data_IF_694975020032
#
_entry.id   IF_694975020032
#
_cell.length_a   1.000
_cell.length_b   1.000
_cell.length_c   1.000
_cell.angle_alpha   90.00
_cell.angle_beta   90.00
_cell.angle_gamma   90.00
#
_symmetry.space_group_name_H-M   'P 1'
#
loop_
_entity.id
_entity.type
_entity.pdbx_description
1 polymer ?
#
# COMPACT_ATOMS: atom_id res chain seq x y z
N UNK A 1 -5.22 0.42 -14.34
CA UNK A 1 -3.84 0.99 -14.08
C UNK A 1 -3.34 0.81 -12.67
N UNK A 2 -2.12 0.75 -12.33
CA UNK A 2 -1.47 0.94 -11.07
C UNK A 2 -0.24 1.66 -11.16
N UNK A 3 0.01 2.16 -9.70
CA UNK A 3 1.30 2.72 -9.09
C UNK A 3 1.64 1.44 -8.42
N UNK A 4 3.16 1.51 -8.01
CA UNK A 4 4.08 1.18 -7.26
C UNK A 4 4.59 1.92 -6.16
N UNK A 5 4.79 2.14 -5.34
CA UNK A 5 5.80 3.44 -4.47
C UNK A 5 6.73 1.70 -3.56
N UNK A 6 7.69 2.09 -4.35
CA UNK A 6 9.21 1.19 -3.40
C UNK A 6 10.06 2.36 -3.39
N UNK A 7 11.31 2.33 -2.57
CA UNK A 7 12.40 2.51 -2.08
C UNK A 7 13.19 2.76 -2.91
N UNK A 8 14.03 4.03 -3.25
CA UNK A 8 14.45 4.51 -4.17
C UNK A 8 16.18 3.46 -4.11
N UNK A 9 16.71 2.94 -5.23
CA UNK A 9 17.83 1.96 -5.11
C UNK A 9 18.38 2.06 -4.30
N UNK A 10 19.21 1.04 -3.62
CA UNK A 10 19.79 0.97 -2.47
C UNK A 10 19.49 1.42 -0.63
N UNK A 11 17.99 1.61 -0.97
CA UNK A 11 17.09 1.97 0.84
C UNK A 11 16.66 0.45 0.86
N UNK A 12 16.13 0.77 2.00
CA UNK A 12 15.35 -0.59 2.42
C UNK A 12 14.05 0.08 2.66
N UNK A 13 13.34 -1.36 2.56
CA UNK A 13 11.41 -0.84 3.02
C UNK A 13 11.40 -0.68 4.13
N UNK A 14 10.64 0.42 4.12
CA UNK A 14 10.28 0.68 5.66
C UNK A 14 9.29 -0.13 6.16
N UNK A 15 9.11 -0.34 7.22
CA UNK A 15 8.12 -1.03 8.12
C UNK A 15 6.55 -0.33 8.18
N UNK A 16 5.64 -1.56 7.93
CA UNK A 16 4.09 -1.02 8.47
C UNK A 16 4.04 -0.10 9.27
N UNK A 17 4.54 -0.13 10.20
CA UNK A 17 3.99 0.80 11.44
C UNK A 17 5.03 2.21 11.11
N UNK A 18 6.48 2.58 10.18
CA UNK A 18 7.05 3.84 9.63
C UNK A 18 6.28 4.28 9.00
N UNK A 19 6.04 3.24 7.50
CA UNK A 19 4.51 3.80 6.50
C UNK A 19 3.65 4.41 7.53
N UNK A 20 2.73 3.99 8.15
CA UNK A 20 1.63 5.02 9.37
C UNK A 20 2.24 6.19 9.32
N UNK A 21 3.24 6.09 10.69
CA UNK A 21 3.95 7.25 11.35
C UNK A 21 4.02 8.42 10.22
N UNK A 22 4.77 8.10 9.34
CA UNK A 22 5.54 9.22 8.29
C UNK A 22 4.13 9.49 7.50
N UNK A 23 3.33 8.95 6.90
CA UNK A 23 2.35 9.44 6.36
C UNK A 23 0.97 10.30 7.20
N UNK A 24 1.09 10.19 8.37
CA UNK A 24 0.46 11.14 9.41
C UNK A 24 0.97 12.48 9.83
N UNK A 25 2.28 12.72 9.58
CA UNK A 25 2.94 14.00 9.37
C UNK A 25 3.03 14.92 8.57
N UNK A 26 2.25 13.70 7.77
CA UNK A 26 1.92 14.64 5.89
C UNK A 26 0.79 15.38 5.70
N UNK A 27 -0.35 13.51 6.16
CA UNK A 27 -1.81 13.93 5.96
C UNK A 27 -2.40 14.22 6.56
N UNK A 28 -3.62 15.05 7.06
CA UNK A 28 -4.63 15.52 8.08
C UNK A 28 -5.84 14.12 8.30
N UNK A 29 -5.37 13.26 7.01
CA UNK A 29 -6.74 11.75 7.73
C UNK A 29 -5.77 10.96 6.98
N UNK A 30 -5.26 9.96 7.90
CA UNK A 30 -4.97 8.27 7.75
C UNK A 30 -5.29 7.67 8.33
N UNK A 31 -6.35 6.72 7.78
CA UNK A 31 -7.08 5.51 8.71
C UNK A 31 -6.27 4.67 8.29
N UNK A 32 -6.27 3.73 9.23
CA UNK A 32 -5.79 2.27 9.84
C UNK A 32 -6.61 1.27 9.45
N UNK A 33 -6.63 0.03 9.62
CA UNK A 33 -7.39 -0.99 9.31
C UNK A 33 -6.33 -1.93 9.54
N UNK A 34 -5.93 -3.07 10.55
CA UNK A 34 -5.28 -3.96 10.53
C UNK A 34 -5.83 -5.26 9.87
N UNK A 35 -7.69 -5.52 10.51
CA UNK A 35 -8.04 -6.43 10.09
C UNK A 35 -8.37 -6.37 8.88
N UNK A 36 -8.39 -5.27 8.14
CA UNK A 36 -8.75 -5.60 6.69
C UNK A 36 -6.98 -5.39 5.56
N UNK A 37 -6.07 -5.20 6.51
CA UNK A 37 -4.78 -5.12 5.98
C UNK A 37 -4.23 -7.19 5.85
N UNK A 38 -4.84 -7.84 7.04
CA UNK A 38 -4.95 -9.06 7.44
C UNK A 38 -5.33 -9.92 6.01
N UNK A 39 -6.80 -9.21 6.11
CA UNK A 39 -8.14 -10.20 5.25
C UNK A 39 -7.54 -9.89 3.57
N UNK A 40 -6.85 -8.77 3.43
CA UNK A 40 -6.31 -8.75 2.11
C UNK A 40 -4.86 -9.52 1.59
N UNK A 41 -4.03 -9.94 1.80
CA UNK A 41 -3.06 -10.49 2.11
C UNK A 41 -3.68 -12.08 2.16
N UNK A 42 -4.58 -12.41 2.95
CA UNK A 42 -5.39 -13.76 3.26
C UNK A 42 -5.38 -13.94 2.00
N UNK A 43 -6.32 -12.88 1.29
CA UNK A 43 -7.21 -13.09 -0.46
C UNK A 43 -6.18 -13.46 -1.60
N UNK A 44 -4.71 -12.08 -1.13
CA UNK A 44 -3.28 -12.51 -1.84
C UNK A 44 -2.84 -13.92 -1.99
N UNK A 45 -2.60 -14.43 -0.66
CA UNK A 45 -2.74 -16.03 -0.48
C UNK A 45 -3.72 -16.92 -1.49
N UNK A 46 -4.80 -16.71 -0.94
CA UNK A 46 -5.97 -17.89 -1.79
C UNK A 46 -5.70 -17.54 -3.50
N UNK A 47 -5.60 -16.72 -3.79
CA UNK A 47 -4.94 -16.28 -5.26
C UNK A 47 -3.33 -16.85 -5.85
N UNK A 48 -2.70 -16.77 -4.91
CA UNK A 48 -1.04 -17.24 -5.59
C UNK A 48 -1.39 -19.12 -5.43
N UNK A 49 -2.34 -19.71 -4.47
CA UNK A 49 -2.50 -20.83 -4.40
C UNK A 49 -3.07 -21.05 -5.48
N UNK A 50 -4.25 -20.87 -6.06
CA UNK A 50 -4.89 -20.87 -7.12
C UNK A 50 -3.78 -20.57 -8.39
N UNK A 51 -2.99 -19.82 -8.38
CA UNK A 51 -2.04 -19.55 -9.49
C UNK A 51 -1.05 -20.63 -9.86
N UNK A 52 -0.65 -21.64 -8.59
CA UNK A 52 0.22 -22.64 -8.00
C UNK A 52 1.74 -21.64 -8.26
N UNK A 53 1.47 -20.73 -7.43
CA UNK A 53 3.23 -19.87 -7.03
C UNK A 53 3.66 -20.81 -6.61
N UNK A 54 4.88 -20.56 -6.03
CA UNK A 54 6.27 -21.12 -5.70
C UNK A 54 5.96 -20.74 -4.01
N UNK A 55 5.80 -21.89 -3.23
CA UNK A 55 5.65 -21.81 -1.64
C UNK A 55 6.18 -20.81 -1.06
N UNK A 56 7.25 -20.48 -1.82
CA UNK A 56 8.01 -19.38 -0.64
C UNK A 56 7.54 -18.03 -1.41
N UNK A 57 6.62 -18.06 -2.07
CA UNK A 57 6.10 -16.80 -2.22
C UNK A 57 5.15 -16.66 -1.26
N UNK A 58 4.22 -17.82 -1.16
CA UNK A 58 2.81 -17.87 -0.19
C UNK A 58 3.67 -17.87 1.31
N UNK A 59 4.32 -18.93 1.89
CA UNK A 59 5.13 -18.63 2.96
C UNK A 59 5.48 -17.07 3.67
N UNK A 60 6.05 -16.59 2.54
CA UNK A 60 6.19 -14.54 2.97
C UNK A 60 4.81 -13.78 3.38
N UNK A 61 4.26 -14.18 2.68
CA UNK A 61 3.15 -13.42 2.90
C UNK A 61 2.34 -14.12 3.80
N UNK A 62 2.26 -15.24 4.15
CA UNK A 62 1.98 -15.74 5.58
C UNK A 62 2.53 -15.09 6.64
N UNK A 63 3.99 -14.87 6.73
CA UNK A 63 4.60 -14.36 7.70
C UNK A 63 4.12 -12.64 8.02
N UNK A 64 3.89 -12.31 6.79
CA UNK A 64 3.75 -10.82 6.50
C UNK A 64 2.35 -9.94 7.30
N UNK A 65 1.76 -11.28 6.47
CA UNK A 65 -0.12 -11.47 7.36
C UNK A 65 -0.10 -10.77 8.45
N UNK A 66 -0.10 -10.91 9.94
CA UNK A 66 0.00 -10.41 11.23
C UNK A 66 0.54 -8.77 11.18
N UNK A 67 1.46 -8.63 10.24
CA UNK A 67 1.71 -6.62 10.00
C UNK A 67 1.33 -6.20 9.19
N UNK A 68 0.68 -6.47 8.11
CA UNK A 68 -0.28 -5.76 7.35
C UNK A 68 -1.12 -5.06 7.48
N UNK A 69 -1.10 -3.99 6.96
CA UNK A 69 -1.92 -2.86 7.50
C UNK A 69 -2.67 -2.38 5.80
N UNK A 70 -3.57 -2.18 6.06
CA UNK A 70 -4.56 -1.13 5.51
C UNK A 70 -4.56 0.38 5.85
N UNK A 71 -4.59 0.70 4.58
CA UNK A 71 -3.91 2.26 5.10
C UNK A 71 -4.77 3.15 3.73
N UNK A 72 -5.57 3.85 4.34
CA UNK A 72 -5.87 5.58 3.59
C UNK A 72 -5.84 6.35 3.60
N UNK A 73 -5.42 7.53 3.00
CA UNK A 73 -4.60 8.71 3.07
C UNK A 73 -5.94 9.55 2.07
N UNK A 74 -6.21 10.66 3.08
CA UNK A 74 -7.23 11.52 2.00
C UNK A 74 -6.47 13.17 3.06
N UNK A 75 -6.98 14.24 1.88
CA UNK A 75 -7.13 15.47 2.60
C UNK A 75 -8.12 15.77 3.06
N UNK A 76 -9.49 15.63 2.83
CA UNK A 76 -10.84 15.84 2.82
C UNK A 76 -11.77 14.39 3.49
N UNK A 77 -12.53 14.70 4.10
CA UNK A 77 -13.57 13.13 4.35
C UNK A 77 -14.40 12.20 3.68
N UNK A 78 -14.03 12.66 2.00
CA UNK A 78 -14.83 13.01 1.46
C UNK A 78 -14.28 11.56 0.55
N UNK A 79 -14.95 10.61 0.34
CA UNK A 79 -14.11 9.01 -0.51
C UNK A 79 -13.75 8.76 -1.53
N UNK A 80 -14.45 10.06 -2.50
CA UNK A 80 -13.72 9.55 -4.07
C UNK A 80 -12.40 10.05 -3.81
N UNK A 81 -11.87 10.47 -3.27
CA UNK A 81 -10.41 11.48 -2.98
C UNK A 81 -9.50 11.24 -2.04
N UNK A 82 -10.12 9.51 -1.50
CA UNK A 82 -8.89 8.48 -1.23
C UNK A 82 -7.89 8.01 -1.85
N UNK A 83 -6.98 7.51 -1.18
CA UNK A 83 -5.42 6.67 -1.68
C UNK A 83 -5.43 5.70 -0.75
N UNK A 84 -5.75 4.06 -1.30
CA UNK A 84 -5.75 3.17 -0.12
C UNK A 84 -4.67 2.15 -0.79
N UNK A 85 -3.81 1.75 -0.18
CA UNK A 85 -3.51 0.30 -0.20
C UNK A 85 -2.94 -0.32 1.16
N UNK A 86 -2.63 -1.42 0.85
CA UNK A 86 -1.81 -2.50 2.10
C UNK A 86 -0.39 -2.26 2.15
N UNK A 87 0.31 -2.19 3.35
CA UNK A 87 1.54 -1.66 3.88
C UNK A 87 1.62 -3.13 4.40
N UNK A 88 2.96 -3.48 3.84
CA UNK A 88 3.33 -4.95 5.11
C UNK A 88 4.71 -5.34 4.67
N UNK A 89 5.47 -6.00 5.15
CA UNK A 89 7.14 -5.93 5.56
C UNK A 89 7.73 -6.20 4.23
N UNK A 90 8.72 -5.75 3.57
CA UNK A 90 9.74 -6.10 2.39
C UNK A 90 9.00 -6.09 1.07
N UNK A 91 7.78 -5.24 0.93
CA UNK A 91 7.09 -5.10 -0.21
C UNK A 91 6.91 -3.46 -0.49
N UNK A 92 6.58 -3.45 -1.40
CA UNK A 92 6.23 -2.19 -2.18
C UNK A 92 5.04 -2.16 -2.04
N UNK A 93 4.30 -0.57 -1.95
CA UNK A 93 2.85 -0.17 -1.58
C UNK A 93 2.36 -0.32 -3.02
N UNK A 94 1.21 -1.13 -2.98
CA UNK A 94 0.69 -1.30 -4.45
C UNK A 94 -0.74 -0.57 -4.54
N UNK A 95 -1.13 0.41 -5.06
CA UNK A 95 -2.36 1.36 -5.45
C UNK A 95 -3.18 1.43 -6.72
N UNK A 96 -3.59 0.57 -6.85
CA UNK A 96 -5.01 -0.02 -7.68
C UNK A 96 -5.70 1.19 -8.02
N UNK A 97 -6.38 1.51 -8.98
CA UNK A 97 -7.09 2.42 -9.01
C UNK A 97 -8.75 1.89 -10.16
N UNK A 98 -9.83 2.12 -9.62
CA UNK A 98 -10.98 1.76 -9.69
C UNK A 98 -11.73 2.47 -11.67
N UNK A 99 -11.47 3.66 -11.70
CA UNK A 99 -10.93 4.25 -12.61
C UNK A 99 -9.82 5.53 -13.10
N UNK A 100 -9.71 6.06 -14.77
CA UNK A 100 -9.00 7.15 -14.41
C UNK A 100 -9.05 8.38 -13.96
N UNK A 101 -10.29 8.43 -13.59
CA UNK A 101 -10.86 9.90 -12.64
C UNK A 101 -10.35 9.78 -11.37
N UNK A 102 -10.26 8.42 -10.72
CA UNK A 102 -9.79 8.44 -9.62
C UNK A 102 -8.31 8.16 -9.18
N UNK A 103 -7.77 8.24 -10.46
CA UNK A 103 -6.25 8.19 -10.70
C UNK A 103 -5.80 9.48 -10.53
N UNK A 104 -6.64 10.58 -11.77
CA UNK A 104 -6.49 11.89 -11.70
C UNK A 104 -6.26 12.25 -10.41
N UNK A 105 -7.46 12.22 -9.83
CA UNK A 105 -8.11 13.07 -8.27
C UNK A 105 -7.08 12.66 -7.24
N UNK A 106 -6.36 11.34 -7.34
CA UNK A 106 -5.63 10.97 -6.22
C UNK A 106 -3.90 11.08 -6.51
N UNK A 107 -3.45 11.57 -7.52
CA UNK A 107 -2.69 11.93 -8.47
C UNK A 107 -1.69 12.88 -6.97
N UNK A 108 -2.03 14.07 -6.80
CA UNK A 108 -1.61 14.70 -5.29
C UNK A 108 -1.04 13.92 -4.44
N UNK A 109 -2.17 13.07 -4.24
CA UNK A 109 -2.00 12.23 -2.63
C UNK A 109 -0.78 11.12 -3.16
N UNK A 110 -0.65 10.72 -4.05
CA UNK A 110 0.41 9.43 -4.32
C UNK A 110 1.80 10.62 -4.51
N UNK A 111 1.68 11.75 -5.00
CA UNK A 111 2.88 12.39 -5.07
C UNK A 111 4.03 11.99 -3.83
N UNK A 112 2.80 13.26 -2.91
CA UNK A 112 2.55 13.23 -0.97
C UNK A 112 3.30 12.29 -0.62
N UNK A 113 2.22 11.36 -0.78
CA UNK A 113 2.96 10.19 -0.13
C UNK A 113 4.15 9.40 -0.04
N UNK A 114 4.71 9.41 -1.70
CA UNK A 114 5.62 8.96 -2.04
C UNK A 114 7.36 9.72 -1.45
N UNK A 115 6.56 11.53 -1.49
CA UNK A 115 7.68 12.23 -1.02
C UNK A 115 8.04 12.05 0.58
N UNK A 116 6.93 12.15 1.48
CA UNK A 116 6.50 11.63 2.72
C UNK A 116 7.61 10.27 3.60
N UNK A 117 7.20 9.48 2.58
CA UNK A 117 8.13 7.93 2.12
C UNK A 117 9.38 7.67 1.69
N UNK A 118 9.91 8.77 1.15
CA UNK A 118 11.00 8.98 -0.07
C UNK A 118 11.42 7.43 -0.43
N UNK A 119 10.49 7.50 -1.32
CA UNK A 119 9.80 6.10 -2.13
C UNK A 119 9.87 6.50 -3.86
N UNK A 120 10.32 6.08 -4.42
CA UNK A 120 9.93 6.73 -6.57
C UNK A 120 8.52 5.81 -6.47
N UNK A 121 8.01 6.34 -7.44
CA UNK A 121 6.57 6.01 -8.37
C UNK A 121 6.73 5.49 -9.49
N UNK A 122 6.19 4.07 -9.70
CA UNK A 122 6.90 3.78 -11.16
C UNK A 122 5.28 3.32 -11.58
N UNK A 123 4.89 2.96 -12.53
CA UNK A 123 3.70 2.82 -13.22
C UNK A 123 3.94 0.80 -13.91
N UNK A 124 2.69 0.37 -13.27
CA UNK A 124 2.43 -1.00 -13.55
C UNK A 124 0.87 -1.50 -13.49
#
# INVERSE_FOLDING_TARGET
>A
MAHRLSPKSGRSYLTPSEVVRRLREEFAIVDTDRDAGADHVGDMIAQFLRMRAPDEIVEAHRKAQPEAVWVTVADEPSGERALSFVAMPGEGLFIGYHSGEQERATEGLLRRSAAALGYEIELV
#
